data_IF_776895804068
#
_entry.id   IF_776895804068
#
_cell.length_a   1.000
_cell.length_b   1.000
_cell.length_c   1.000
_cell.angle_alpha   90.00
_cell.angle_beta   90.00
_cell.angle_gamma   90.00
#
_symmetry.space_group_name_H-M   'P 1'
#
loop_
_entity.id
_entity.type
_entity.pdbx_description
1 polymer ?
#
# COMPACT_ATOMS: atom_id res chain seq x y z
N UNK A 1 -12.57 -20.55 -0.26
CA UNK A 1 -11.66 -19.54 -0.84
C UNK A 1 -10.36 -19.87 -1.15
N UNK A 2 -9.48 -19.72 0.55
CA UNK A 2 -7.99 -20.79 0.31
C UNK A 2 -7.91 -21.92 -0.92
N UNK A 3 -8.17 -22.91 -0.35
CA UNK A 3 -8.66 -23.91 -1.28
C UNK A 3 -8.56 -23.59 -3.17
N UNK A 4 -9.58 -22.62 -3.21
CA UNK A 4 -9.64 -22.68 -4.90
C UNK A 4 -8.72 -21.54 -5.33
N UNK A 5 -7.64 -20.48 -4.79
CA UNK A 5 -6.95 -19.97 -4.68
C UNK A 5 -5.62 -20.84 -5.29
N UNK A 6 -5.06 -21.41 -4.17
CA UNK A 6 -4.43 -22.67 -4.66
C UNK A 6 -4.75 -23.48 -5.84
N UNK A 7 -5.69 -23.85 -5.75
CA UNK A 7 -6.20 -24.58 -7.08
C UNK A 7 -5.78 -23.95 -8.70
N UNK A 8 -6.50 -22.55 -8.36
CA UNK A 8 -6.26 -21.95 -9.25
C UNK A 8 -5.02 -21.42 -9.82
N UNK A 9 -4.03 -21.27 -8.97
CA UNK A 9 -2.44 -20.91 -9.17
C UNK A 9 -1.73 -22.41 -9.75
N UNK A 10 -2.18 -23.16 -9.12
CA UNK A 10 -1.31 -24.85 -10.08
C UNK A 10 -1.95 -25.26 -11.05
N UNK A 11 -3.39 -24.81 -11.58
CA UNK A 11 -3.56 -24.84 -12.89
C UNK A 11 -2.67 -23.47 -13.60
N UNK A 12 -2.78 -22.70 -13.18
CA UNK A 12 -1.92 -21.66 -14.07
C UNK A 12 -0.16 -21.79 -14.45
N UNK A 13 0.27 -22.49 -13.08
CA UNK A 13 1.39 -23.06 -13.43
C UNK A 13 1.32 -24.31 -13.97
N UNK A 14 1.13 -25.61 -14.23
CA UNK A 14 0.43 -26.41 -15.06
C UNK A 14 0.68 -25.87 -16.48
N UNK A 15 -0.34 -24.94 -16.89
CA UNK A 15 -0.27 -24.38 -17.94
C UNK A 15 0.65 -23.37 -18.61
N UNK A 16 1.33 -22.77 -17.82
CA UNK A 16 2.69 -22.08 -17.94
C UNK A 16 3.81 -23.25 -18.22
N UNK A 17 3.94 -24.46 -17.41
CA UNK A 17 4.75 -25.47 -17.76
C UNK A 17 4.57 -25.73 -19.25
N UNK A 18 3.11 -26.16 -19.40
CA UNK A 18 3.17 -26.74 -20.95
C UNK A 18 3.87 -25.79 -21.50
N UNK A 19 3.38 -24.58 -21.40
CA UNK A 19 3.68 -24.01 -22.89
C UNK A 19 5.25 -23.44 -22.62
N UNK A 20 5.81 -23.76 -21.71
CA UNK A 20 7.60 -23.67 -22.14
C UNK A 20 8.00 -24.72 -22.27
N UNK A 21 7.60 -26.22 -22.36
CA UNK A 21 8.18 -26.85 -22.55
C UNK A 21 8.53 -27.24 -24.22
N UNK A 22 9.69 -27.67 -24.65
CA UNK A 22 10.07 -27.38 -26.48
C UNK A 22 8.60 -27.97 -27.21
N UNK A 23 8.29 -26.81 -27.68
CA UNK A 23 7.14 -27.26 -28.79
C UNK A 23 5.92 -26.77 -28.36
N UNK A 24 6.02 -26.28 -27.47
CA UNK A 24 4.91 -25.55 -26.55
C UNK A 24 5.32 -24.22 -27.50
N UNK A 25 3.94 -23.94 -28.04
CA UNK A 25 4.18 -22.59 -28.86
C UNK A 25 3.44 -21.20 -28.15
N UNK A 26 3.71 -19.82 -29.19
CA UNK A 26 3.51 -19.13 -28.56
C UNK A 26 1.99 -18.96 -28.02
N UNK A 27 1.03 -19.41 -28.88
CA UNK A 27 -0.60 -19.21 -28.32
C UNK A 27 -0.77 -20.04 -26.76
N UNK A 28 -0.03 -21.03 -26.59
CA UNK A 28 0.01 -21.36 -25.46
C UNK A 28 0.69 -20.54 -23.92
N UNK A 29 1.47 -19.59 -24.51
CA UNK A 29 2.22 -19.20 -23.77
C UNK A 29 1.25 -17.90 -23.49
N UNK A 30 0.51 -17.15 -24.48
CA UNK A 30 0.03 -16.19 -24.38
C UNK A 30 -1.51 -16.45 -23.73
N UNK A 31 -1.84 -17.48 -24.03
CA UNK A 31 -2.91 -17.90 -23.06
C UNK A 31 -2.59 -17.97 -21.40
N UNK A 32 -1.50 -18.32 -21.18
CA UNK A 32 -0.71 -18.76 -19.64
C UNK A 32 -0.71 -17.01 -18.88
N UNK A 33 -0.02 -16.61 -19.45
CA UNK A 33 0.05 -14.91 -19.99
C UNK A 33 -1.30 -13.93 -19.58
N UNK A 34 -2.08 -14.27 -20.39
CA UNK A 34 -3.88 -14.03 -19.97
C UNK A 34 -4.36 -14.70 -19.05
N UNK A 35 -3.87 -15.88 -18.62
CA UNK A 35 -4.47 -16.23 -17.43
C UNK A 35 -3.59 -15.65 -16.04
N UNK A 36 -2.93 -15.48 -15.83
CA UNK A 36 -2.17 -14.75 -15.31
C UNK A 36 -2.07 -13.43 -14.52
N UNK A 37 -2.33 -12.73 -15.79
CA UNK A 37 -3.17 -11.19 -15.74
C UNK A 37 -4.66 -11.36 -14.98
N UNK A 38 -5.60 -12.11 -15.21
CA UNK A 38 -6.76 -12.09 -14.63
C UNK A 38 -6.56 -12.49 -13.40
N UNK A 39 -5.91 -13.68 -13.19
CA UNK A 39 -5.08 -13.98 -11.62
C UNK A 39 -4.68 -12.83 -10.51
N UNK A 40 -3.78 -12.28 -11.00
CA UNK A 40 -2.74 -11.03 -10.55
C UNK A 40 -4.47 -9.49 -9.94
N UNK A 41 -5.32 -9.39 -11.26
CA UNK A 41 -6.12 -8.73 -10.89
C UNK A 41 -7.62 -8.85 -9.89
N UNK A 42 -7.85 -10.10 -9.83
CA UNK A 42 -8.34 -10.69 -8.79
C UNK A 42 -7.71 -10.49 -7.93
N UNK A 43 -6.58 -11.58 -7.32
CA UNK A 43 -6.05 -11.06 -6.05
C UNK A 43 -5.91 -9.52 -5.42
N UNK A 44 -5.34 -8.40 -6.37
CA UNK A 44 -5.16 -6.97 -6.31
C UNK A 44 -6.85 -6.89 -6.04
N UNK A 45 -7.76 -6.94 -6.51
CA UNK A 45 -8.92 -6.33 -6.14
C UNK A 45 -9.66 -7.04 -5.15
N UNK A 46 -9.22 -8.31 -4.48
CA UNK A 46 -9.75 -8.98 -3.03
C UNK A 46 -8.91 -8.81 -1.80
N UNK A 47 -7.65 -9.14 -2.09
CA UNK A 47 -6.62 -8.59 -1.15
C UNK A 47 -6.61 -7.34 -0.80
N UNK A 48 -6.15 -6.91 -1.49
CA UNK A 48 -5.95 -5.07 -1.37
C UNK A 48 -6.67 -4.58 -0.22
N UNK A 49 -8.35 -4.17 -1.07
CA UNK A 49 -8.82 -3.96 -0.01
C UNK A 49 -9.21 -4.45 1.42
N UNK A 50 -9.26 -5.65 1.64
CA UNK A 50 -8.86 -6.67 2.70
C UNK A 50 -8.16 -6.37 3.86
N UNK A 51 -6.40 -6.03 3.24
CA UNK A 51 -5.56 -5.71 4.38
C UNK A 51 -5.83 -4.44 4.44
N UNK A 52 -6.47 -3.19 3.30
CA UNK A 52 -7.29 -1.86 4.61
C UNK A 52 -8.06 -1.85 5.02
N UNK A 53 -8.75 -2.98 4.90
CA UNK A 53 -10.02 -3.12 5.77
C UNK A 53 -10.23 -2.69 7.62
N UNK A 54 -8.52 -3.24 8.03
CA UNK A 54 -8.30 -2.72 9.25
C UNK A 54 -8.04 -1.67 9.88
N UNK A 55 -7.69 -0.66 8.58
CA UNK A 55 -7.18 1.33 8.60
C UNK A 55 -8.23 2.11 9.11
N UNK A 56 -8.45 2.43 9.99
CA UNK A 56 -9.71 3.28 10.57
C UNK A 56 -9.64 4.65 8.91
N UNK A 57 -11.01 4.92 8.38
CA UNK A 57 -10.46 5.86 7.69
C UNK A 57 -10.30 6.90 8.51
N UNK A 58 -9.23 7.81 7.75
CA UNK A 58 -9.03 9.48 8.26
C UNK A 58 -10.30 9.91 8.62
N UNK A 59 -10.38 11.00 10.13
CA UNK A 59 -11.55 11.45 10.50
C UNK A 59 -12.01 12.29 9.64
N UNK A 60 -13.30 12.06 9.04
CA UNK A 60 -13.98 13.45 8.32
C UNK A 60 -14.26 14.62 8.99
N UNK A 61 -13.76 14.56 10.56
CA UNK A 61 -14.02 15.81 10.99
C UNK A 61 -12.47 16.56 10.13
N UNK A 62 -12.62 17.62 9.82
CA UNK A 62 -11.97 19.00 9.68
C UNK A 62 -11.14 18.94 10.74
N UNK A 63 -9.91 19.05 10.63
CA UNK A 63 -8.95 19.25 11.78
C UNK A 63 -9.68 20.96 12.29
N UNK A 64 -9.52 21.16 13.89
CA UNK A 64 -9.84 22.26 13.96
C UNK A 64 -9.12 23.24 14.44
N UNK A 65 -8.35 24.48 13.77
CA UNK A 65 -7.54 24.88 13.68
C UNK A 65 -7.50 25.56 15.17
N UNK A 66 -8.09 25.40 15.91
CA UNK A 66 -8.14 25.58 17.67
C UNK A 66 -7.63 23.70 18.27
N UNK A 67 -8.01 22.61 17.77
CA UNK A 67 -7.73 21.80 18.38
C UNK A 67 -6.04 21.73 18.40
N UNK A 68 -5.27 21.11 19.73
CA UNK A 68 -4.76 20.89 20.19
C UNK A 68 -3.55 20.05 19.62
N UNK A 69 -2.68 19.88 18.34
CA UNK A 69 -1.85 19.17 18.16
C UNK A 69 -1.10 18.34 18.33
N UNK A 70 -1.36 16.87 18.77
CA UNK A 70 -0.38 15.72 19.41
C UNK A 70 1.03 16.06 18.58
N UNK A 71 1.93 17.25 19.23
CA UNK A 71 3.01 17.47 18.92
C UNK A 71 3.89 17.38 20.03
N UNK A 72 5.27 16.62 20.11
CA UNK A 72 5.93 16.40 21.00
C UNK A 72 5.82 17.67 21.69
N UNK A 73 6.29 17.87 22.94
CA UNK A 73 6.56 18.97 23.85
C UNK A 73 7.94 19.25 22.82
N UNK A 74 7.78 21.28 23.00
CA UNK A 74 8.63 22.00 22.15
C UNK A 74 10.34 21.72 22.67
N UNK A 75 10.21 21.59 24.15
CA UNK A 75 11.21 21.34 25.15
C UNK A 75 11.49 19.81 25.45
N UNK A 76 10.62 19.26 24.90
CA UNK A 76 11.42 17.59 24.58
C UNK A 76 13.14 17.52 24.54
N UNK A 77 13.63 16.46 25.29
CA UNK A 77 15.37 16.31 24.72
C UNK A 77 15.51 16.50 23.32
N UNK A 78 16.16 17.21 22.42
CA UNK A 78 15.69 17.15 20.98
C UNK A 78 17.25 18.28 21.10
N UNK A 79 17.55 18.81 19.60
CA UNK A 79 18.17 19.73 18.92
C UNK A 79 17.89 21.18 19.77
N UNK A 80 18.32 21.77 20.12
CA UNK A 80 18.76 23.25 20.73
C UNK A 80 17.51 24.01 19.50
N UNK A 81 16.57 24.51 19.58
CA UNK A 81 15.93 25.35 18.55
C UNK A 81 15.96 26.83 18.95
N UNK A 82 16.45 27.44 18.53
CA UNK A 82 16.16 29.03 18.53
C UNK A 82 14.77 29.68 18.94
N UNK A 83 14.68 30.13 20.48
CA UNK A 83 13.51 30.68 21.20
C UNK A 83 13.32 31.60 20.61
N UNK A 84 12.09 32.79 20.07
CA UNK A 84 11.76 33.56 19.59
C UNK A 84 12.73 34.89 18.46
N UNK A 85 12.02 35.40 17.95
CA UNK A 85 12.18 36.62 17.62
C UNK A 85 12.95 37.78 17.83
N UNK A 86 14.37 37.55 17.65
CA UNK A 86 15.34 38.07 19.00
C UNK A 86 14.51 39.83 19.27
N UNK A 87 14.77 40.11 20.54
CA UNK A 87 14.06 41.14 21.04
C UNK A 87 14.22 42.64 20.33
N UNK A 88 12.81 42.84 20.14
CA UNK A 88 12.85 44.65 20.06
C UNK A 88 13.05 45.52 20.93
N UNK A 89 14.66 45.65 20.74
CA UNK A 89 15.19 46.90 21.98
C UNK A 89 14.07 48.44 21.26
N UNK A 90 13.54 48.44 22.62
CA UNK A 90 12.95 49.98 22.29
C UNK A 90 13.47 50.76 23.13
N UNK A 91 14.26 51.72 21.96
CA UNK A 91 15.19 52.85 22.78
C UNK A 91 14.03 53.82 22.82
N UNK A 92 14.43 54.04 24.10
CA UNK A 92 13.20 55.66 24.66
C UNK A 92 14.13 57.25 24.10
#
# INVERSE_FOLDING_TARGET
>A
MIASLIGMLNLLLAATELALTPGGGAPLLAMALAAAVVAATVVVLTLVPALGAGIAPPSPRPIDPSAPLAQSDPDASGHPRPRAPGLSIRVA
#
